data_IF_816601504082
#
_entry.id   IF_816601504082
#
_cell.length_a   1.000
_cell.length_b   1.000
_cell.length_c   1.000
_cell.angle_alpha   90.00
_cell.angle_beta   90.00
_cell.angle_gamma   90.00
#
_symmetry.space_group_name_H-M   'P 1'
#
loop_
_entity.id
_entity.type
_entity.pdbx_description
1 polymer ?
#
# COMPACT_ATOMS: atom_id res chain seq x y z
N UNK A 1 -3.34 -21.14 32.12
CA UNK A 1 -3.88 -20.29 33.72
C UNK A 1 -4.93 -19.18 33.29
N UNK A 2 -5.55 -18.87 33.90
CA UNK A 2 -6.73 -17.91 34.03
C UNK A 2 -5.68 -16.95 34.43
N UNK A 3 -6.20 -15.51 33.78
CA UNK A 3 -5.63 -14.48 33.74
C UNK A 3 -6.54 -13.57 34.59
N UNK A 4 -5.59 -12.66 35.61
CA UNK A 4 -6.44 -11.59 36.62
C UNK A 4 -6.71 -10.36 35.86
N UNK A 5 -6.21 -10.39 35.15
CA UNK A 5 -6.46 -9.19 33.35
C UNK A 5 -6.02 -9.19 32.71
N UNK A 6 -6.81 -9.24 30.97
CA UNK A 6 -6.00 -9.27 29.68
C UNK A 6 -5.27 -8.15 29.47
N UNK A 7 -3.90 -8.29 29.30
CA UNK A 7 -3.20 -7.01 28.69
C UNK A 7 -4.15 -5.76 27.68
N UNK A 8 -3.69 -4.46 28.12
CA UNK A 8 -4.40 -3.29 27.54
C UNK A 8 -5.86 -3.19 28.57
N UNK A 9 -6.08 -4.07 29.37
CA UNK A 9 -7.42 -4.11 29.98
C UNK A 9 -7.35 -2.56 30.78
N UNK A 10 -8.43 -1.93 30.65
CA UNK A 10 -8.96 -0.58 31.73
C UNK A 10 -9.33 -1.17 32.55
N UNK A 11 -9.14 -0.59 33.86
CA UNK A 11 -9.88 -0.92 35.14
C UNK A 11 -9.69 0.18 35.78
N UNK A 12 -11.02 0.44 36.90
CA UNK A 12 -11.26 1.09 37.97
C UNK A 12 -10.53 0.69 39.31
N UNK A 13 -9.59 0.65 39.45
CA UNK A 13 -9.10 1.14 40.84
C UNK A 13 -9.52 1.80 42.06
N UNK A 14 -9.41 1.19 43.48
CA UNK A 14 -9.36 2.03 44.38
C UNK A 14 -8.63 3.25 44.11
N UNK A 15 -7.37 3.35 43.52
CA UNK A 15 -6.53 4.88 43.50
C UNK A 15 -7.22 5.31 41.74
N UNK A 16 -8.30 4.78 41.30
CA UNK A 16 -8.40 5.80 40.14
C UNK A 16 -8.54 4.62 38.94
N UNK A 17 -7.96 5.40 37.31
CA UNK A 17 -8.62 4.54 36.29
C UNK A 17 -6.82 3.66 35.94
N UNK A 18 -6.77 3.12 35.58
CA UNK A 18 -5.55 2.45 34.86
C UNK A 18 -5.58 1.48 33.86
N UNK A 19 -4.48 1.12 33.32
CA UNK A 19 -3.97 0.00 32.34
C UNK A 19 -3.60 -1.55 32.56
N UNK A 20 -3.22 -2.11 32.09
CA UNK A 20 -3.19 -3.37 32.83
C UNK A 20 -1.82 -3.59 31.43
N UNK A 21 -0.66 -3.48 31.99
CA UNK A 21 0.50 -3.53 31.25
C UNK A 21 1.12 -4.42 31.46
N UNK A 22 0.66 -5.56 32.47
CA UNK A 22 1.33 -6.70 32.30
C UNK A 22 0.04 -8.21 33.03
N UNK A 23 0.31 -8.76 32.62
CA UNK A 23 -1.03 -9.84 32.47
C UNK A 23 -1.00 -10.41 34.21
N UNK A 24 -1.05 -10.25 35.19
CA UNK A 24 -0.92 -11.02 36.35
C UNK A 24 -2.25 -12.98 35.94
N UNK A 25 -0.94 -13.83 36.91
CA UNK A 25 -1.34 -15.48 36.32
C UNK A 25 -2.02 -15.99 37.89
N UNK A 26 -2.89 -16.77 37.67
CA UNK A 26 -3.16 -17.90 38.44
C UNK A 26 -3.27 -19.04 38.38
N UNK A 27 -3.22 -20.19 39.39
CA UNK A 27 -2.89 -21.09 39.41
C UNK A 27 -4.95 -21.65 39.01
N UNK A 28 -4.73 -22.84 38.69
CA UNK A 28 -5.92 -23.42 38.23
C UNK A 28 -7.06 -23.44 39.57
N UNK A 29 -6.39 -23.33 40.79
CA UNK A 29 -7.42 -23.54 41.92
C UNK A 29 -7.36 -21.96 41.91
N UNK A 30 -7.57 -20.98 41.26
CA UNK A 30 -7.63 -19.52 41.84
C UNK A 30 -6.43 -18.73 42.53
N UNK A 31 -5.27 -19.43 43.16
CA UNK A 31 -3.81 -18.93 43.59
C UNK A 31 -3.36 -18.04 42.73
N UNK A 32 -3.04 -16.59 43.43
CA UNK A 32 -2.20 -15.82 42.64
C UNK A 32 -0.88 -16.36 42.28
N UNK A 33 0.20 -16.20 41.27
CA UNK A 33 1.51 -16.67 41.21
C UNK A 33 2.03 -15.22 40.81
N UNK A 34 1.34 -14.55 39.40
CA UNK A 34 2.45 -13.39 39.07
C UNK A 34 1.45 -12.00 39.47
N UNK A 35 1.70 -11.38 39.71
CA UNK A 35 0.64 -10.48 40.33
C UNK A 35 0.59 -9.18 38.79
N UNK A 36 -1.12 -9.06 38.55
CA UNK A 36 -1.16 -7.55 37.56
C UNK A 36 -0.23 -6.48 37.53
N UNK A 37 0.55 -5.84 36.46
CA UNK A 37 0.72 -4.39 36.68
C UNK A 37 -0.04 -3.57 36.09
N UNK A 38 -0.67 -2.82 36.70
CA UNK A 38 -1.87 -1.54 36.06
C UNK A 38 -0.74 -0.40 36.27
N UNK A 39 -1.09 0.52 34.75
CA UNK A 39 -0.56 1.85 35.22
C UNK A 39 -1.23 2.51 34.97
N UNK A 40 -1.77 3.63 36.50
CA UNK A 40 -2.68 4.34 36.44
C UNK A 40 -2.86 5.51 35.74
N UNK A 41 -3.40 6.18 34.92
CA UNK A 41 -3.46 7.17 34.14
C UNK A 41 -3.92 8.54 35.07
N UNK A 42 -5.03 8.09 36.11
CA UNK A 42 -5.46 9.17 36.76
C UNK A 42 -4.63 9.72 37.53
N UNK A 43 -3.25 9.50 37.58
CA UNK A 43 -2.70 10.01 38.64
C UNK A 43 -1.28 10.39 38.21
N UNK A 44 -0.17 11.33 38.13
CA UNK A 44 0.77 11.97 37.52
C UNK A 44 1.42 12.17 38.81
N UNK A 45 2.69 11.43 38.44
CA UNK A 45 4.06 11.64 39.64
C UNK A 45 4.27 12.92 39.71
N UNK A 46 5.09 13.50 40.66
CA UNK A 46 6.19 15.07 40.48
C UNK A 46 6.75 14.55 39.30
N UNK A 47 7.64 13.78 38.91
CA UNK A 47 8.05 13.35 37.40
C UNK A 47 7.43 13.01 36.44
N UNK A 48 6.23 13.56 36.76
CA UNK A 48 5.60 13.41 35.21
C UNK A 48 5.33 11.89 34.35
N UNK A 49 5.46 10.96 35.41
CA UNK A 49 5.13 9.62 34.96
C UNK A 49 4.17 9.03 35.75
N UNK A 50 3.71 8.39 35.13
CA UNK A 50 2.19 7.88 35.98
C UNK A 50 2.84 6.58 36.79
N UNK A 51 1.87 6.20 37.81
CA UNK A 51 2.36 5.16 38.68
C UNK A 51 2.26 3.84 38.28
N UNK A 52 2.57 2.92 38.78
CA UNK A 52 2.45 1.76 38.08
C UNK A 52 2.09 1.02 39.66
N UNK A 53 0.60 0.14 39.45
CA UNK A 53 -0.26 -0.74 40.72
C UNK A 53 0.26 -2.12 40.26
N UNK A 54 1.13 -2.56 41.32
CA UNK A 54 0.76 -4.37 41.51
C UNK A 54 0.04 -4.80 42.16
N UNK A 55 -1.14 -6.01 41.66
CA UNK A 55 -2.32 -6.44 42.29
C UNK A 55 -2.30 -8.09 41.55
N UNK A 56 -2.52 -8.78 42.68
CA UNK A 56 -3.30 -10.04 42.25
C UNK A 56 -4.83 -10.14 42.65
N UNK A 57 -5.50 -9.12 43.19
CA UNK A 57 -6.83 -8.90 42.99
C UNK A 57 -7.66 -8.84 41.74
N UNK A 58 -8.84 -9.74 41.17
CA UNK A 58 -8.76 -9.49 40.15
C UNK A 58 -10.53 -8.86 40.40
N UNK A 59 -10.83 -8.50 41.30
CA UNK A 59 -12.26 -8.37 41.79
C UNK A 59 -12.26 -6.73 41.25
N UNK A 60 -11.52 -5.86 40.58
CA UNK A 60 -11.57 -4.61 40.11
C UNK A 60 -12.66 -4.54 38.86
N UNK A 61 -13.46 -3.91 39.09
CA UNK A 61 -14.18 -3.36 37.79
C UNK A 61 -13.47 -3.10 36.29
N UNK A 62 -13.58 -3.58 35.61
CA UNK A 62 -13.33 -3.79 33.73
C UNK A 62 -13.76 -2.33 33.52
N UNK A 63 -13.45 -1.13 33.31
CA UNK A 63 -13.85 -0.15 32.73
C UNK A 63 -13.69 -0.30 31.15
N UNK A 64 -14.56 -0.69 30.39
CA UNK A 64 -14.80 -0.40 28.79
C UNK A 64 -14.07 0.98 28.69
N UNK A 65 -13.06 1.04 28.35
CA UNK A 65 -12.38 1.98 27.58
C UNK A 65 -13.04 3.12 26.92
N UNK A 66 -12.90 4.33 27.51
CA UNK A 66 -13.45 5.41 27.25
C UNK A 66 -13.88 5.49 25.64
N UNK A 67 -15.33 5.41 25.43
CA UNK A 67 -14.98 5.63 23.65
C UNK A 67 -14.75 6.59 23.14
N UNK A 68 -13.79 6.91 22.33
CA UNK A 68 -12.96 7.89 21.75
C UNK A 68 -13.61 7.78 20.13
N UNK A 69 -13.44 8.76 19.20
CA UNK A 69 -13.65 9.21 18.19
C UNK A 69 -12.54 7.99 17.81
N UNK A 70 -13.13 6.63 16.15
CA UNK A 70 -12.21 5.93 16.25
C UNK A 70 -12.36 4.36 16.38
N UNK A 71 -13.12 4.37 17.48
CA UNK A 71 -13.25 3.18 18.54
C UNK A 71 -13.77 2.48 17.49
N UNK A 72 -14.28 1.45 17.72
CA UNK A 72 -15.06 0.35 17.60
C UNK A 72 -16.32 0.53 18.75
N UNK A 73 -17.45 0.33 18.32
CA UNK A 73 -18.12 0.16 19.17
C UNK A 73 -19.83 -0.86 18.93
N UNK A 74 -19.82 -1.62 19.66
CA UNK A 74 -21.53 -1.90 19.81
C UNK A 74 -22.81 -1.42 20.62
N UNK A 75 -23.66 -0.95 19.00
CA UNK A 75 -25.29 -0.55 18.65
C UNK A 75 -26.12 -0.82 19.51
N UNK A 76 -27.05 -0.55 19.36
CA UNK A 76 -28.29 -1.76 19.07
C UNK A 76 -28.65 -2.31 18.09
N UNK A 77 -27.95 -1.63 16.35
CA UNK A 77 -27.86 -1.84 15.38
C UNK A 77 -26.78 -3.08 15.15
N UNK A 78 -25.82 -3.09 16.24
CA UNK A 78 -24.73 -3.82 15.64
C UNK A 78 -23.35 -3.35 15.81
N UNK A 79 -22.61 -3.51 15.29
CA UNK A 79 -20.88 -3.35 15.06
C UNK A 79 -21.01 -2.14 14.59
N UNK A 80 -20.47 -0.82 14.89
CA UNK A 80 -19.94 0.16 14.50
C UNK A 80 -18.49 1.07 14.80
N UNK A 81 -18.20 2.28 14.22
CA UNK A 81 -17.48 2.81 14.56
C UNK A 81 -17.21 4.36 14.99
N UNK A 82 -16.70 4.99 15.69
CA UNK A 82 -17.36 6.73 16.09
C UNK A 82 -16.65 7.20 15.19
N UNK A 83 -17.35 7.90 14.64
CA UNK A 83 -16.78 9.26 13.50
C UNK A 83 -16.97 10.52 14.64
N UNK A 84 -17.60 11.08 15.24
CA UNK A 84 -17.33 12.37 15.88
C UNK A 84 -18.49 11.92 17.34
N UNK A 85 -18.00 12.52 18.51
CA UNK A 85 -18.59 12.74 19.61
C UNK A 85 -19.28 14.28 19.67
N UNK A 86 -19.99 14.65 20.19
CA UNK A 86 -20.94 15.99 20.38
C UNK A 86 -20.85 16.45 21.79
N UNK A 87 -20.15 16.91 22.26
CA UNK A 87 -20.53 17.26 23.55
C UNK A 87 -21.76 18.45 23.03
N UNK A 88 -22.88 18.44 24.60
CA UNK A 88 -23.57 19.25 24.81
C UNK A 88 -22.52 20.35 25.23
N UNK A 89 -22.81 21.73 24.74
CA UNK A 89 -22.40 22.96 25.45
C UNK A 89 -23.08 23.77 26.61
N UNK A 90 -24.12 23.09 26.89
CA UNK A 90 -25.13 23.87 27.83
C UNK A 90 -25.24 23.32 29.19
N UNK A 91 -23.97 22.34 29.87
CA UNK A 91 -23.94 21.89 31.32
C UNK A 91 -22.17 21.42 31.18
N UNK A 92 -21.73 22.56 32.13
CA UNK A 92 -20.22 22.89 32.34
C UNK A 92 -19.95 21.35 33.16
N UNK A 93 -20.75 21.29 34.14
CA UNK A 93 -20.59 20.10 34.62
C UNK A 93 -20.61 18.21 34.40
N UNK A 94 -21.48 18.40 33.48
CA UNK A 94 -21.36 16.50 33.00
C UNK A 94 -19.98 16.12 31.83
N UNK A 95 -19.07 15.65 32.37
CA UNK A 95 -17.93 15.08 31.88
C UNK A 95 -18.57 14.08 30.62
N UNK A 96 -19.31 14.01 30.25
CA UNK A 96 -19.65 12.74 29.65
C UNK A 96 -20.44 13.09 27.84
N UNK A 97 -19.82 12.96 26.86
CA UNK A 97 -20.74 13.79 25.42
C UNK A 97 -22.35 12.98 25.50
N UNK A 98 -23.03 13.94 25.40
CA UNK A 98 -24.85 13.15 25.11
C UNK A 98 -24.84 12.44 23.66
N UNK A 99 -24.38 12.63 22.53
CA UNK A 99 -24.38 12.58 21.29
C UNK A 99 -23.05 11.85 20.67
N UNK A 100 -23.23 10.51 19.96
CA UNK A 100 -22.25 10.07 18.65
C UNK A 100 -22.78 9.75 17.59
N UNK A 101 -22.21 10.16 16.73
CA UNK A 101 -21.97 9.84 15.31
C UNK A 101 -21.59 8.56 15.06
N UNK A 102 -22.58 7.38 14.95
CA UNK A 102 -21.64 6.42 14.31
C UNK A 102 -21.97 5.68 12.92
N UNK A 103 -20.51 4.95 12.62
CA UNK A 103 -21.24 4.54 10.99
C UNK A 103 -20.93 3.22 11.42
N UNK A 104 -21.67 2.73 10.58
CA UNK A 104 -22.12 1.04 11.01
C UNK A 104 -21.50 0.34 10.13
N UNK A 105 -21.00 -1.04 10.25
CA UNK A 105 -19.80 -1.35 9.72
C UNK A 105 -20.37 -2.42 9.28
N UNK A 106 -21.22 -3.46 9.69
CA UNK A 106 -22.36 -4.51 9.46
C UNK A 106 -23.12 -4.11 7.94
N UNK A 107 -23.56 -3.06 8.36
CA UNK A 107 -24.80 -2.38 7.62
C UNK A 107 -24.60 -1.27 6.53
N UNK A 108 -25.33 -2.14 5.68
CA UNK A 108 -25.10 -0.98 4.16
C UNK A 108 -26.42 -0.88 3.39
N UNK A 109 -26.58 -0.01 3.20
CA UNK A 109 -27.82 0.77 2.15
C UNK A 109 -27.89 -0.10 0.80
N UNK A 110 -28.81 -0.30 0.18
CA UNK A 110 -29.07 -0.82 -1.37
C UNK A 110 -27.63 -0.22 -2.59
N UNK A 111 -27.29 0.72 -1.77
CA UNK A 111 -26.18 1.44 -2.90
C UNK A 111 -24.61 1.46 -2.22
N UNK A 112 -25.02 0.41 -1.50
CA UNK A 112 -23.53 0.40 -0.91
C UNK A 112 -22.75 1.37 0.25
N UNK A 113 -23.77 2.68 0.18
CA UNK A 113 -23.36 3.89 1.56
C UNK A 113 -23.46 2.88 3.04
N UNK A 114 -22.56 3.45 3.75
CA UNK A 114 -22.71 3.21 4.85
C UNK A 114 -23.70 3.97 5.86
N UNK A 115 -24.86 3.07 6.82
CA UNK A 115 -25.02 3.55 7.11
C UNK A 115 -24.44 4.26 8.39
N UNK A 116 -24.74 5.73 8.87
CA UNK A 116 -24.83 7.00 9.40
C UNK A 116 -25.67 6.82 10.57
N UNK A 117 -25.75 6.55 12.35
CA UNK A 117 -26.03 6.56 13.06
C UNK A 117 -25.89 7.53 14.29
N UNK A 118 -26.90 8.83 14.85
CA UNK A 118 -26.87 9.47 15.87
C UNK A 118 -27.46 8.71 17.20
N UNK A 119 -26.70 8.42 17.99
CA UNK A 119 -26.88 7.68 19.38
C UNK A 119 -26.51 8.21 20.39
N UNK A 120 -26.95 7.79 21.45
CA UNK A 120 -26.99 8.61 22.71
C UNK A 120 -25.25 7.74 23.11
N UNK A 121 -24.70 8.17 24.05
CA UNK A 121 -23.37 7.49 24.19
C UNK A 121 -23.86 6.45 24.83
N UNK A 122 -24.49 6.52 26.28
CA UNK A 122 -25.16 5.73 26.90
C UNK A 122 -25.82 4.19 25.90
N UNK A 123 -25.87 4.15 25.18
CA UNK A 123 -26.37 3.16 24.11
C UNK A 123 -25.07 2.55 23.34
N UNK A 124 -24.14 2.78 23.35
CA UNK A 124 -22.61 2.25 23.18
C UNK A 124 -21.97 1.93 24.32
N UNK A 125 -21.32 0.79 23.94
CA UNK A 125 -20.41 -0.37 24.13
C UNK A 125 -19.31 -0.01 23.67
N UNK A 126 -18.24 -0.03 24.25
CA UNK A 126 -16.89 -0.18 23.49
C UNK A 126 -16.39 -1.52 23.10
N UNK A 127 -15.94 -2.51 21.79
CA UNK A 127 -15.55 -2.88 21.60
C UNK A 127 -14.01 -3.42 20.95
N UNK A 128 -13.04 -3.90 21.25
CA UNK A 128 -11.88 -4.08 21.06
C UNK A 128 -12.03 -4.19 19.55
N UNK A 129 -10.84 -3.49 18.86
CA UNK A 129 -10.72 -3.73 17.39
C UNK A 129 -10.56 -5.05 17.25
N UNK A 130 -10.84 -5.22 15.80
CA UNK A 130 -10.73 -7.04 15.58
C UNK A 130 -9.31 -7.30 15.11
N UNK A 131 -9.21 -8.68 15.80
CA UNK A 131 -7.88 -9.04 15.15
C UNK A 131 -8.08 -9.07 13.69
N UNK A 132 -6.66 -9.30 12.90
CA UNK A 132 -6.67 -9.51 11.31
C UNK A 132 -7.45 -11.02 10.53
N UNK A 133 -7.39 -11.46 11.46
CA UNK A 133 -7.99 -12.83 11.11
C UNK A 133 -9.76 -13.00 11.48
N UNK A 134 -9.95 -11.89 12.12
CA UNK A 134 -11.19 -11.57 12.11
C UNK A 134 -11.88 -10.75 11.38
N UNK A 135 -11.61 -9.84 10.60
CA UNK A 135 -11.90 -8.87 9.41
C UNK A 135 -12.57 -9.95 8.59
N UNK A 136 -13.61 -9.40 8.16
CA UNK A 136 -14.82 -10.13 7.17
C UNK A 136 -13.53 -9.08 5.87
N UNK A 137 -13.86 -9.46 4.54
CA UNK A 137 -13.43 -9.18 3.22
C UNK A 137 -13.70 -7.89 3.22
N UNK A 138 -14.98 -7.20 3.34
CA UNK A 138 -15.46 -6.07 3.34
C UNK A 138 -14.15 -4.92 4.05
N UNK A 139 -14.33 -5.50 5.51
CA UNK A 139 -13.53 -4.74 6.34
C UNK A 139 -12.42 -4.47 6.05
N UNK A 140 -11.68 -5.52 5.78
CA UNK A 140 -10.23 -5.48 4.93
C UNK A 140 -9.87 -4.64 4.04
N UNK A 141 -10.78 -4.67 3.12
CA UNK A 141 -10.66 -3.38 2.10
C UNK A 141 -11.00 -2.03 2.25
N UNK A 142 -11.88 -1.87 3.55
CA UNK A 142 -11.83 -0.61 4.13
C UNK A 142 -10.68 -0.28 4.83
N UNK A 143 -9.65 -1.18 5.48
CA UNK A 143 -8.86 -0.76 6.54
C UNK A 143 -7.95 -0.46 5.38
N UNK A 144 -7.66 -0.95 4.35
CA UNK A 144 -6.75 -0.87 3.03
C UNK A 144 -6.99 0.18 2.48
N UNK A 145 -7.98 0.98 2.44
CA UNK A 145 -8.81 2.31 1.82
C UNK A 145 -7.79 3.39 2.96
N UNK A 146 -8.47 3.18 4.20
CA UNK A 146 -7.98 3.79 5.21
C UNK A 146 -6.47 3.98 5.41
N UNK A 147 -5.43 2.84 5.10
CA UNK A 147 -4.56 3.25 5.03
C UNK A 147 -3.76 3.94 3.71
N UNK A 148 -4.24 3.62 3.05
CA UNK A 148 -3.93 4.14 1.66
C UNK A 148 -4.40 5.94 1.89
N UNK A 149 -5.64 6.31 2.93
CA UNK A 149 -5.64 7.80 2.93
C UNK A 149 -4.97 8.35 3.59
N UNK A 150 -3.91 7.34 4.87
CA UNK A 150 -3.09 7.87 6.14
C UNK A 150 -2.06 7.96 5.26
N UNK A 151 -1.50 7.56 4.20
CA UNK A 151 0.06 7.83 3.46
C UNK A 151 -0.25 8.91 2.89
N UNK A 152 -1.09 10.10 2.93
CA UNK A 152 -1.38 11.08 1.64
C UNK A 152 -0.54 11.99 2.94
N UNK A 153 -0.41 12.15 4.18
CA UNK A 153 0.38 12.79 5.08
C UNK A 153 1.87 12.91 5.33
N UNK A 154 1.87 11.76 5.24
CA UNK A 154 3.78 10.87 4.92
C UNK A 154 3.95 11.68 3.58
N UNK A 155 2.98 11.64 2.89
CA UNK A 155 3.36 11.79 0.95
C UNK A 155 3.88 13.21 1.29
N UNK A 156 2.89 13.90 1.93
CA UNK A 156 2.67 15.38 1.89
C UNK A 156 4.17 16.21 2.24
N UNK A 157 4.84 15.10 3.74
CA UNK A 157 6.23 15.56 4.59
C UNK A 157 7.09 14.72 3.63
N UNK A 158 7.36 14.64 2.43
CA UNK A 158 8.12 13.48 1.54
C UNK A 158 8.46 12.29 2.67
N UNK A 159 8.19 12.30 3.43
CA UNK A 159 8.87 10.77 4.34
C UNK A 159 7.97 9.38 3.31
N UNK A 160 8.70 9.28 2.09
CA UNK A 160 8.35 7.79 1.32
C UNK A 160 8.23 6.62 1.83
N UNK A 161 9.31 6.35 2.83
CA UNK A 161 9.31 5.29 3.53
C UNK A 161 8.48 4.91 4.15
N UNK A 162 7.47 5.83 4.85
CA UNK A 162 6.50 5.77 5.71
C UNK A 162 5.06 5.74 4.83
N UNK A 163 5.04 6.50 3.96
CA UNK A 163 4.26 6.30 3.10
C UNK A 163 3.71 4.55 2.18
N UNK A 164 5.04 4.58 2.14
CA UNK A 164 5.27 3.12 1.24
C UNK A 164 5.21 2.01 1.71
N UNK A 165 5.45 1.87 3.19
CA UNK A 165 4.98 1.24 4.33
C UNK A 165 3.40 0.94 4.35
N UNK A 166 2.85 2.22 4.74
CA UNK A 166 1.11 2.42 4.26
C UNK A 166 0.54 1.30 3.12
N UNK A 167 0.92 1.81 1.77
CA UNK A 167 0.64 1.23 0.90
C UNK A 167 1.11 -0.62 1.07
N UNK A 168 1.88 -0.70 1.63
CA UNK A 168 2.70 -2.10 1.44
C UNK A 168 1.29 -2.88 2.68
N UNK A 169 0.92 -2.40 3.80
CA UNK A 169 0.28 -2.99 4.72
C UNK A 169 -1.14 -2.89 3.71
N UNK A 170 -1.75 -1.88 3.27
CA UNK A 170 -2.99 -1.79 2.28
C UNK A 170 -2.78 -3.12 1.12
N UNK A 171 -2.01 -3.29 0.70
CA UNK A 171 -1.35 -4.12 -0.24
C UNK A 171 -1.84 -5.69 0.28
N UNK A 172 -1.41 -5.92 1.90
CA UNK A 172 -1.18 -6.98 2.51
C UNK A 172 -2.34 -7.23 2.54
N UNK A 173 -3.34 -6.34 2.99
CA UNK A 173 -5.14 -6.36 3.50
C UNK A 173 -5.73 -7.42 2.29
N UNK A 174 -5.52 -6.78 1.28
CA UNK A 174 -6.05 -6.78 0.17
C UNK A 174 -5.36 -8.41 -0.47
N UNK A 175 -4.76 -8.92 -0.45
CA UNK A 175 -4.16 -9.69 -0.70
C UNK A 175 -4.04 -11.05 -0.25
N UNK A 176 -4.96 -10.90 1.32
CA UNK A 176 -5.52 -12.06 2.06
C UNK A 176 -6.98 -12.14 1.37
N UNK A 177 -7.73 -11.50 0.59
CA UNK A 177 -9.04 -11.87 0.36
C UNK A 177 -9.20 -12.70 -0.84
N UNK A 178 -10.07 -13.79 -0.32
CA UNK A 178 -10.86 -14.22 -1.65
C UNK A 178 -11.64 -14.26 -2.19
N UNK A 179 -11.34 -14.36 -3.53
CA UNK A 179 -12.70 -13.58 -4.65
C UNK A 179 -13.80 -14.29 -4.16
N UNK A 180 -14.08 -15.25 -3.66
CA UNK A 180 -15.22 -16.21 -3.59
C UNK A 180 -15.64 -16.03 -2.19
N UNK A 181 -15.51 -15.29 -1.22
CA UNK A 181 -15.80 -14.45 -0.39
C UNK A 181 -16.45 -13.06 -0.59
N UNK A 182 -16.44 -12.75 -1.53
CA UNK A 182 -16.93 -11.43 -2.20
C UNK A 182 -18.71 -11.75 -3.15
N UNK A 183 -19.31 -11.01 -2.00
CA UNK A 183 -20.94 -11.72 -2.24
C UNK A 183 -21.59 -10.94 -3.44
N UNK A 184 -20.90 -10.03 -4.29
CA UNK A 184 -21.42 -8.82 -5.06
C UNK A 184 -20.03 -8.39 -5.89
N UNK A 185 -20.63 -7.83 -7.23
CA UNK A 185 -19.67 -7.29 -7.89
C UNK A 185 -18.87 -6.23 -7.92
N UNK A 186 -19.62 -5.02 -6.82
CA UNK A 186 -19.12 -3.89 -6.00
C UNK A 186 -18.22 -4.10 -5.62
N UNK A 187 -18.26 -5.19 -4.30
CA UNK A 187 -17.04 -5.42 -3.30
C UNK A 187 -15.89 -5.53 -4.36
N UNK A 188 -15.99 -6.47 -5.46
CA UNK A 188 -15.27 -6.94 -6.29
C UNK A 188 -14.19 -5.70 -7.05
N UNK A 189 -14.99 -4.83 -7.39
CA UNK A 189 -14.82 -3.25 -7.88
C UNK A 189 -14.11 -2.83 -6.78
N UNK A 190 -14.29 -2.21 -6.03
CA UNK A 190 -13.90 -1.82 -4.88
C UNK A 190 -12.29 -2.28 -4.12
N UNK A 191 -12.58 -4.19 -4.57
CA UNK A 191 -11.11 -4.48 -4.19
C UNK A 191 -10.11 -3.96 -5.34
N UNK A 192 -10.61 -4.31 -6.61
CA UNK A 192 -9.44 -3.56 -7.76
C UNK A 192 -9.24 -2.92 -7.88
N UNK A 193 -10.23 -1.14 -7.32
CA UNK A 193 -9.67 0.08 -7.33
C UNK A 193 -8.72 0.20 -6.18
N UNK A 194 -8.95 -0.17 -5.11
CA UNK A 194 -7.70 -0.38 -4.01
C UNK A 194 -6.56 -0.91 -4.42
N UNK A 195 -6.24 -1.85 -5.10
CA UNK A 195 -5.25 -2.82 -5.47
C UNK A 195 -4.75 -1.95 -6.42
N UNK A 196 -4.94 -1.68 -7.01
CA UNK A 196 -4.33 -1.04 -8.60
C UNK A 196 -3.85 0.64 -7.68
N UNK A 197 -4.96 1.42 -7.24
CA UNK A 197 -4.24 2.69 -6.44
C UNK A 197 -3.06 2.00 -5.75
N UNK A 198 -3.38 1.22 -4.74
CA UNK A 198 -2.10 0.85 -3.66
C UNK A 198 -0.64 0.62 -4.40
N UNK A 199 -1.02 -0.29 -5.39
CA UNK A 199 -0.22 -0.70 -5.89
C UNK A 199 1.02 0.47 -7.27
N UNK A 200 0.11 1.27 -7.76
CA UNK A 200 0.96 2.17 -8.97
C UNK A 200 1.31 3.30 -7.56
N UNK A 201 0.39 3.69 -6.56
CA UNK A 201 1.19 5.05 -5.41
C UNK A 201 2.64 4.39 -4.86
N UNK A 202 2.68 2.94 -4.44
CA UNK A 202 3.64 1.83 -3.81
C UNK A 202 4.88 1.98 -4.51
N UNK A 203 4.45 1.59 -6.11
CA UNK A 203 5.92 1.57 -6.94
C UNK A 203 6.67 3.12 -7.13
N UNK A 204 5.53 4.24 -7.21
CA UNK A 204 5.79 5.80 -7.00
C UNK A 204 7.27 5.87 -5.99
N UNK A 205 6.53 5.58 -4.87
CA UNK A 205 7.41 5.50 -3.94
C UNK A 205 8.29 4.58 -3.57
N UNK A 206 8.69 3.59 -4.20
CA UNK A 206 9.63 2.81 -4.81
C UNK A 206 10.64 3.46 -5.76
N UNK A 207 9.65 3.91 -6.60
CA UNK A 207 10.74 4.54 -7.94
C UNK A 207 11.88 5.85 -7.03
N UNK A 208 10.92 6.62 -6.09
CA UNK A 208 11.76 7.53 -5.64
C UNK A 208 13.04 7.39 -4.73
N UNK A 209 12.93 6.14 -3.68
CA UNK A 209 13.79 5.52 -2.82
C UNK A 209 14.27 4.40 -3.70
N UNK A 210 14.41 4.82 -4.88
CA UNK A 210 15.23 4.13 -5.74
C UNK A 210 15.32 2.35 -5.52
N UNK A 211 14.26 1.62 -4.83
CA UNK A 211 13.80 0.33 -4.77
C UNK A 211 13.42 -0.03 -6.03
N UNK A 212 14.06 -0.22 -7.15
CA UNK A 212 13.90 -0.90 -8.53
C UNK A 212 13.36 -2.03 -8.57
N UNK A 213 14.07 -3.06 -8.03
CA UNK A 213 13.23 -4.07 -7.98
C UNK A 213 11.68 -4.32 -7.57
N UNK A 214 11.54 -3.54 -6.44
CA UNK A 214 9.92 -3.41 -5.80
C UNK A 214 9.12 -3.05 -6.45
N UNK A 215 9.35 -1.67 -6.97
CA UNK A 215 9.09 -0.45 -7.95
C UNK A 215 8.56 -1.46 -9.17
N UNK A 216 9.45 -2.28 -10.36
CA UNK A 216 9.26 -3.00 -11.30
C UNK A 216 7.85 -3.70 -10.75
N UNK A 217 7.84 -4.50 -9.45
CA UNK A 217 6.98 -5.60 -9.23
C UNK A 217 5.84 -5.14 -9.13
N UNK A 218 5.18 -3.69 -8.20
CA UNK A 218 4.31 -3.54 -7.79
C UNK A 218 3.61 -2.78 -9.04
N UNK A 219 4.39 -2.21 -10.00
CA UNK A 219 4.14 -1.80 -10.97
C UNK A 219 3.52 -2.21 -12.08
N UNK A 220 3.89 -3.45 -12.89
CA UNK A 220 3.89 -4.51 -13.69
C UNK A 220 2.61 -5.26 -13.21
N UNK A 221 2.45 -5.88 -11.66
CA UNK A 221 1.05 -6.33 -10.66
C UNK A 221 -0.32 -5.38 -11.01
N UNK A 222 0.05 -3.99 -11.11
CA UNK A 222 -0.99 -2.95 -11.38
C UNK A 222 -1.46 -3.06 -12.71
N UNK A 223 -0.52 -2.57 -13.39
CA UNK A 223 -1.08 -3.35 -14.95
C UNK A 223 -1.19 -4.41 -15.57
N UNK A 224 -0.71 -5.40 -15.04
CA UNK A 224 -1.58 -6.65 -15.19
C UNK A 224 -3.10 -6.82 -14.28
N UNK A 225 -3.31 -6.00 -13.73
CA UNK A 225 -4.56 -6.09 -13.21
C UNK A 225 -5.19 -5.25 -14.08
N UNK A 226 -5.15 -4.10 -14.51
CA UNK A 226 -5.74 -3.17 -15.29
C UNK A 226 -5.72 -3.62 -17.01
N UNK A 227 -4.68 -4.55 -17.30
CA UNK A 227 -5.29 -5.35 -18.55
C UNK A 227 -6.03 -6.29 -18.68
N UNK A 228 -6.47 -7.10 -17.41
CA UNK A 228 -7.13 -8.04 -16.91
C UNK A 228 -8.58 -7.47 -17.19
N UNK A 229 -8.72 -6.35 -16.49
CA UNK A 229 -10.03 -5.77 -16.45
C UNK A 229 -10.25 -5.02 -17.38
N UNK A 230 -9.49 -4.68 -18.53
CA UNK A 230 -9.49 -3.66 -19.87
C UNK A 230 -10.25 -5.06 -20.95
N UNK A 231 -9.87 -6.63 -20.58
CA UNK A 231 -10.59 -7.73 -21.10
C UNK A 231 -12.11 -8.00 -20.97
N UNK A 232 -12.42 -7.25 -19.97
CA UNK A 232 -13.74 -7.40 -18.97
C UNK A 232 -14.65 -6.19 -19.54
N UNK A 233 -14.32 -5.19 -20.12
CA UNK A 233 -14.79 -3.80 -20.68
C UNK A 233 -15.93 -3.75 -20.69
N UNK A 234 -17.37 -3.36 -20.34
CA UNK A 234 -18.68 -3.34 -20.47
C UNK A 234 -19.29 -4.65 -19.50
N UNK A 235 -18.78 -5.26 -19.08
CA UNK A 235 -19.13 -6.45 -17.85
C UNK A 235 -19.36 -5.88 -16.82
N UNK A 236 -20.15 -6.85 -15.90
CA UNK A 236 -20.55 -6.03 -14.08
C UNK A 236 -19.57 -5.40 -13.30
N UNK A 237 -18.33 -5.87 -13.00
CA UNK A 237 -17.41 -5.13 -12.09
C UNK A 237 -16.56 -3.79 -13.00
N UNK A 238 -16.50 -3.92 -13.95
CA UNK A 238 -16.53 -2.74 -14.94
C UNK A 238 -17.81 -1.27 -14.66
N UNK A 239 -18.54 -1.88 -14.93
CA UNK A 239 -20.34 -1.28 -14.87
C UNK A 239 -20.28 -0.77 -12.98
N UNK A 240 -19.79 -1.68 -12.39
CA UNK A 240 -19.49 -1.17 -11.22
C UNK A 240 -18.64 0.04 -10.76
N UNK A 241 -17.31 -0.34 -11.10
CA UNK A 241 -16.25 0.55 -10.93
C UNK A 241 -16.45 2.17 -11.78
N UNK A 242 -17.48 2.13 -13.16
CA UNK A 242 -18.05 3.71 -13.09
C UNK A 242 -19.07 3.70 -12.29
N UNK A 243 -19.93 3.08 -11.68
CA UNK A 243 -21.32 3.58 -10.70
C UNK A 243 -20.00 4.24 -9.72
N UNK A 244 -18.39 4.04 -9.16
CA UNK A 244 -17.74 4.93 -8.16
C UNK A 244 -17.12 5.78 -8.61
N UNK A 245 -17.70 6.32 -10.15
CA UNK A 245 -16.86 7.52 -10.70
C UNK A 245 -15.78 7.13 -11.76
N UNK A 246 -15.21 5.97 -11.85
CA UNK A 246 -14.11 5.96 -12.30
C UNK A 246 -13.99 5.41 -13.78
N UNK A 247 -13.41 6.31 -14.54
CA UNK A 247 -14.08 6.98 -16.08
C UNK A 247 -12.70 5.97 -16.70
N UNK A 248 -12.92 5.06 -18.05
CA UNK A 248 -12.24 4.43 -18.48
C UNK A 248 -10.71 5.26 -18.63
N UNK A 249 -11.38 6.52 -18.82
CA UNK A 249 -10.19 7.43 -19.08
C UNK A 249 -8.73 7.58 -18.11
N UNK A 250 -9.21 7.61 -17.24
CA UNK A 250 -8.70 7.01 -15.45
C UNK A 250 -8.18 5.73 -15.25
N UNK A 251 -8.91 4.62 -15.75
CA UNK A 251 -8.15 3.47 -15.44
C UNK A 251 -7.43 2.98 -16.62
N UNK A 252 -7.81 2.93 -17.58
CA UNK A 252 -6.83 1.98 -18.65
C UNK A 252 -6.37 3.36 -19.65
N UNK A 253 -6.08 4.64 -18.87
CA UNK A 253 -5.15 5.61 -19.57
C UNK A 253 -4.47 5.86 -18.58
N UNK A 254 -4.82 6.94 -17.41
CA UNK A 254 -3.95 7.80 -16.39
C UNK A 254 -3.04 6.73 -15.68
N UNK A 255 -3.90 5.68 -14.89
CA UNK A 255 -3.39 4.60 -14.39
C UNK A 255 -2.58 3.65 -14.81
N UNK A 256 -2.80 2.80 -16.29
CA UNK A 256 -2.70 2.21 -17.10
C UNK A 256 -0.77 2.91 -17.18
N UNK A 257 -0.60 4.63 -17.56
CA UNK A 257 -0.06 4.70 -18.34
C UNK A 257 1.57 5.07 -17.24
N UNK A 258 1.08 5.45 -16.28
CA UNK A 258 1.68 5.84 -14.63
C UNK A 258 2.32 4.29 -14.51
N UNK A 259 1.46 3.01 -14.26
CA UNK A 259 2.19 1.49 -14.19
C UNK A 259 3.37 1.06 -15.13
N UNK A 260 2.95 1.77 -16.17
CA UNK A 260 3.83 1.57 -17.17
C UNK A 260 5.38 2.11 -17.45
N UNK A 261 4.96 3.46 -17.27
CA UNK A 261 6.08 4.59 -16.64
C UNK A 261 6.72 4.14 -15.46
N UNK A 262 6.27 3.88 -14.69
CA UNK A 262 7.04 3.34 -13.08
C UNK A 262 7.90 1.87 -13.57
N UNK A 263 7.29 0.70 -14.03
CA UNK A 263 7.82 0.05 -14.85
C UNK A 263 9.29 -0.33 -15.38
N UNK A 264 9.00 0.93 -16.57
CA UNK A 264 9.97 1.02 -17.23
C UNK A 264 11.32 1.39 -16.98
N UNK A 265 10.88 2.65 -15.46
CA UNK A 265 11.87 3.61 -15.35
C UNK A 265 12.80 2.58 -14.37
N UNK A 266 12.32 1.63 -13.58
CA UNK A 266 12.87 0.99 -13.06
C UNK A 266 13.64 -0.61 -13.76
N UNK A 267 13.06 -0.69 -14.44
CA UNK A 267 13.70 -1.77 -15.62
C UNK A 267 14.99 -0.87 -15.99
N UNK A 268 15.34 0.29 -16.71
CA UNK A 268 15.96 1.05 -16.89
C UNK A 268 17.39 1.41 -16.24
N UNK A 269 16.99 1.48 -14.63
CA UNK A 269 17.93 1.70 -13.74
C UNK A 269 18.59 0.43 -13.45
N UNK A 270 17.54 -0.77 -13.52
CA UNK A 270 17.88 -1.96 -13.38
C UNK A 270 19.30 -2.81 -14.91
N UNK A 271 19.29 -1.90 -16.13
CA UNK A 271 19.98 -1.74 -16.90
C UNK A 271 19.33 -2.61 -18.10
N UNK A 272 18.05 -3.18 -17.97
CA UNK A 272 17.21 -3.89 -18.88
C UNK A 272 16.49 -3.06 -19.86
N UNK A 273 17.45 -2.48 -20.58
CA UNK A 273 17.28 -0.93 -21.66
C UNK A 273 16.13 -1.49 -22.26
N UNK A 274 16.54 -3.01 -22.92
CA UNK A 274 15.77 -3.80 -24.28
C UNK A 274 14.00 -3.50 -23.82
N UNK A 275 13.91 -4.12 -22.55
CA UNK A 275 12.48 -3.91 -22.16
C UNK A 275 11.83 -3.01 -21.59
N UNK A 276 12.54 -2.17 -20.72
CA UNK A 276 12.39 -0.93 -20.73
C UNK A 276 11.50 -0.05 -21.98
N UNK A 277 12.30 0.04 -23.09
CA UNK A 277 12.14 0.43 -24.35
C UNK A 277 11.01 -0.21 -25.01
N UNK A 278 10.54 -1.14 -24.74
CA UNK A 278 9.15 -1.92 -25.68
C UNK A 278 7.98 -1.59 -24.55
N UNK A 279 8.22 -1.86 -23.32
CA UNK A 279 6.87 -1.22 -22.33
C UNK A 279 6.83 0.60 -22.39
N UNK A 280 7.82 1.53 -22.85
CA UNK A 280 7.42 2.78 -23.05
C UNK A 280 7.03 2.96 -24.38
N UNK A 281 7.25 2.14 -25.32
CA UNK A 281 6.30 2.26 -26.79
C UNK A 281 4.50 2.11 -26.17
N UNK A 282 4.80 1.13 -25.69
CA UNK A 282 3.04 0.86 -25.03
C UNK A 282 2.42 2.03 -24.37
N UNK A 283 3.47 2.84 -23.51
CA UNK A 283 3.04 3.83 -22.81
C UNK A 283 2.65 5.28 -23.79
N UNK A 284 3.39 5.12 -24.86
CA UNK A 284 3.74 6.49 -25.57
C UNK A 284 2.53 6.31 -26.24
N UNK A 285 2.25 4.95 -27.14
CA UNK A 285 0.77 4.79 -27.63
C UNK A 285 -0.77 5.23 -26.95
N UNK A 286 -0.37 4.98 -25.54
CA UNK A 286 -1.56 5.06 -24.82
C UNK A 286 -1.48 6.72 -24.19
N UNK A 287 -0.68 7.59 -24.51
CA UNK A 287 -0.27 8.51 -23.53
C UNK A 287 -0.77 9.99 -25.04
N UNK A 288 -0.20 9.36 -26.01
CA UNK A 288 -0.58 10.34 -27.54
C UNK A 288 -1.77 9.95 -27.81
N UNK A 289 -2.93 9.03 -27.02
CA UNK A 289 -4.01 9.16 -27.64
C UNK A 289 -5.06 10.45 -26.66
N UNK A 290 -4.90 10.66 -25.94
CA UNK A 290 -5.14 11.92 -24.65
C UNK A 290 -5.18 12.98 -24.94
N UNK A 291 -5.67 14.19 -24.48
CA UNK A 291 -4.86 15.88 -24.17
C UNK A 291 -4.73 15.46 -23.00
N UNK A 292 -5.09 14.88 -21.85
CA UNK A 292 -5.44 14.65 -20.58
C UNK A 292 -4.28 14.30 -20.13
N UNK A 293 -3.14 13.20 -21.15
CA UNK A 293 -2.39 12.75 -20.80
C UNK A 293 -0.90 13.23 -21.79
N UNK A 294 -1.26 14.79 -21.94
CA UNK A 294 0.14 15.80 -22.39
C UNK A 294 1.52 15.34 -21.20
N UNK A 295 1.48 15.71 -20.12
CA UNK A 295 2.30 15.81 -19.25
C UNK A 295 2.72 14.69 -18.83
N UNK A 296 2.33 13.40 -19.67
CA UNK A 296 2.91 11.89 -18.86
C UNK A 296 3.79 11.55 -20.48
N UNK A 297 3.11 12.06 -21.66
CA UNK A 297 3.96 12.36 -23.01
C UNK A 297 4.80 12.64 -22.80
N UNK A 298 5.28 13.78 -22.13
CA UNK A 298 6.51 14.07 -22.28
C UNK A 298 7.58 13.22 -21.33
N UNK A 299 6.95 13.04 -20.35
CA UNK A 299 7.97 12.15 -19.47
C UNK A 299 8.23 10.71 -20.02
N UNK A 300 7.41 9.99 -20.68
CA UNK A 300 7.30 8.74 -21.07
C UNK A 300 8.66 8.81 -22.61
N UNK A 301 8.11 10.18 -23.31
CA UNK A 301 9.60 10.45 -24.76
C UNK A 301 10.72 10.87 -24.16
N UNK A 302 10.87 11.45 -22.83
CA UNK A 302 11.96 11.95 -22.10
C UNK A 302 13.01 10.63 -21.74
N UNK A 303 12.11 9.44 -21.25
CA UNK A 303 12.84 8.59 -20.73
C UNK A 303 12.94 7.35 -21.92
N UNK A 304 12.12 7.32 -22.95
CA UNK A 304 12.48 6.62 -24.32
C UNK A 304 13.80 6.91 -24.70
N UNK A 305 14.04 8.65 -25.25
CA UNK A 305 15.22 9.14 -25.50
C UNK A 305 16.36 8.59 -24.88
N UNK A 306 16.30 8.70 -23.49
CA UNK A 306 17.25 8.18 -22.42
C UNK A 306 17.82 6.61 -22.56
N UNK A 307 16.76 5.96 -22.86
CA UNK A 307 17.00 4.59 -22.71
C UNK A 307 17.40 4.23 -24.00
N UNK A 308 17.03 4.77 -25.04
CA UNK A 308 17.77 4.16 -26.34
C UNK A 308 19.14 4.37 -26.47
N UNK A 309 19.63 5.51 -25.83
CA UNK A 309 20.90 6.05 -26.12
C UNK A 309 22.07 5.42 -25.12
N UNK A 310 21.22 4.96 -23.80
CA UNK A 310 21.87 4.02 -23.12
C UNK A 310 22.49 2.62 -23.18
N UNK A 311 21.21 1.84 -24.11
CA UNK A 311 21.16 0.52 -24.67
C UNK A 311 22.35 0.55 -26.10
N UNK A 312 22.37 1.53 -26.95
CA UNK A 312 23.13 2.09 -28.09
C UNK A 312 24.56 2.20 -27.10
N UNK A 313 24.53 2.52 -26.43
CA UNK A 313 26.14 2.69 -25.68
C UNK A 313 26.54 1.70 -25.12
N UNK A 314 25.56 0.71 -24.92
CA UNK A 314 25.96 -0.38 -24.16
C UNK A 314 26.34 -1.81 -25.45
N UNK A 315 25.66 -1.70 -26.13
CA UNK A 315 25.91 -2.69 -27.30
C UNK A 315 27.52 -2.01 -28.60
N UNK A 316 27.49 -0.45 -28.32
CA UNK A 316 28.90 -0.26 -28.96
C UNK A 316 30.27 -0.30 -27.88
N UNK A 317 29.65 -0.53 -26.45
CA UNK A 317 30.85 -1.17 -25.51
C UNK A 317 31.12 -2.61 -25.64
N UNK A 318 29.82 -3.45 -25.84
CA UNK A 318 29.43 -4.92 -26.10
C UNK A 318 30.53 -5.30 -27.15
N UNK A 319 30.10 -4.49 -28.65
CA UNK A 319 30.70 -4.54 -30.09
C UNK A 319 31.88 -4.39 -30.04
N UNK A 320 32.97 -3.57 -28.82
CA UNK A 320 34.05 -3.33 -28.70
C UNK A 320 34.88 -4.63 -27.68
N UNK A 321 34.08 -5.19 -26.91
CA UNK A 321 35.13 -6.22 -26.51
C UNK A 321 34.78 -7.39 -27.30
N UNK A 322 34.10 -7.76 -27.80
CA UNK A 322 33.70 -8.61 -28.66
C UNK A 322 34.55 -8.50 -29.59
N UNK A 323 34.99 -7.65 -30.17
CA UNK A 323 36.18 -7.35 -31.76
C UNK A 323 37.82 -7.34 -30.55
N UNK A 324 37.45 -6.75 -29.49
CA UNK A 324 39.04 -6.94 -28.61
C UNK A 324 39.13 -8.62 -28.29
N UNK A 325 38.11 -9.67 -27.86
CA UNK A 325 38.27 -10.83 -27.67
C UNK A 325 38.18 -11.51 -28.77
N UNK A 326 37.63 -11.89 -30.13
CA UNK A 326 37.49 -12.41 -31.15
C UNK A 326 38.23 -12.30 -32.38
N UNK A 327 38.23 -10.93 -32.90
CA UNK A 327 38.49 -10.35 -33.86
C UNK A 327 40.30 -10.26 -33.33
N UNK A 328 40.88 -10.61 -32.43
CA UNK A 328 42.50 -10.72 -32.62
C UNK A 328 43.41 -11.46 -33.53
N UNK A 329 42.54 -12.51 -34.09
CA UNK A 329 42.82 -13.36 -35.50
C UNK A 329 43.81 -13.03 -36.38
N UNK A 330 43.48 -11.74 -36.83
CA UNK A 330 43.78 -11.88 -38.60
C UNK A 330 44.84 -10.01 -38.56
N UNK A 331 45.92 -10.48 -37.68
CA UNK A 331 47.05 -9.96 -37.91
C UNK A 331 47.67 -10.75 -38.77
N UNK A 332 47.17 -10.39 -40.17
CA UNK A 332 48.13 -10.36 -41.51
C UNK A 332 50.10 -10.58 -41.21
N UNK A 333 50.62 -11.65 -40.85
CA UNK A 333 51.72 -11.73 -40.79
C UNK A 333 52.10 -10.74 -41.63
N UNK A 334 52.58 -10.13 -42.36
CA UNK A 334 53.82 -9.72 -43.46
C UNK A 334 54.90 -9.54 -42.52
N UNK A 335 55.21 -10.84 -42.83
CA UNK A 335 57.11 -11.65 -42.32
C UNK A 335 57.82 -10.33 -43.17
N UNK A 336 58.05 -9.25 -42.63
CA UNK A 336 59.19 -8.70 -43.14
C UNK A 336 60.09 -8.44 -42.07
N UNK A 337 61.61 -9.73 -41.75
CA UNK A 337 62.34 -9.52 -40.89
C UNK A 337 63.43 -7.95 -40.92
N UNK A 338 63.56 -7.53 -39.83
CA UNK A 338 64.96 -7.15 -39.46
C UNK A 338 65.34 -7.21 -38.34
N UNK A 339 66.75 -7.85 -37.74
CA UNK A 339 67.73 -7.93 -36.92
C UNK A 339 67.69 -6.48 -36.01
N UNK A 340 67.74 -6.61 -34.70
CA UNK A 340 68.66 -5.81 -33.86
C UNK A 340 68.51 -6.62 -32.23
N UNK A 341 69.91 -7.22 -31.66
CA UNK A 341 69.91 -7.70 -30.39
C UNK A 341 70.21 -6.44 -29.32
N UNK A 342 69.76 -6.25 -28.37
CA UNK A 342 70.86 -6.14 -27.09
C UNK A 342 69.67 -6.46 -26.01
N UNK A 343 70.85 -7.10 -25.19
CA UNK A 343 71.17 -7.49 -23.79
C UNK A 343 70.28 -7.20 -22.99
N UNK A 344 70.12 -8.18 -21.86
CA UNK A 344 69.63 -8.44 -20.94
C UNK A 344 69.91 -7.19 -19.44
N UNK A 345 68.97 -7.00 -18.73
CA UNK A 345 69.63 -6.71 -17.07
C UNK A 345 68.74 -7.37 -16.57
N UNK A 346 69.29 -8.19 -15.58
CA UNK A 346 68.20 -9.00 -14.86
C UNK A 346 67.94 -7.90 -13.24
N UNK A 347 66.89 -7.94 -12.81
CA UNK A 347 66.23 -7.61 -11.86
C UNK A 347 65.09 -8.37 -11.28
N UNK A 348 65.54 -8.93 -9.38
CA UNK A 348 64.31 -10.32 -9.02
C UNK A 348 63.20 -9.44 -8.31
N UNK A 349 61.60 -9.87 -8.55
CA UNK A 349 60.40 -9.44 -7.34
C UNK A 349 60.94 -8.86 -6.46
N UNK A 350 60.37 -8.16 -5.96
CA UNK A 350 59.83 -8.19 -4.77
C UNK A 350 58.68 -8.42 -4.45
N UNK A 351 58.54 -9.57 -2.46
CA UNK A 351 57.86 -10.18 -2.19
C UNK A 351 56.46 -9.29 -1.77
N UNK A 352 55.16 -10.09 -1.63
CA UNK A 352 54.04 -9.22 -1.18
C UNK A 352 53.69 -8.99 -0.13
N UNK A 353 53.48 -7.49 -0.02
CA UNK A 353 53.04 -6.50 1.13
C UNK A 353 52.10 -6.93 1.41
N UNK A 354 51.47 -7.11 3.29
CA UNK A 354 50.81 -7.29 3.59
C UNK A 354 49.60 -5.66 3.89
N UNK A 355 48.48 -6.23 3.87
CA UNK A 355 47.61 -5.25 3.84
C UNK A 355 47.72 -3.99 5.41
N UNK A 356 48.02 -2.87 5.29
CA UNK A 356 47.90 -1.61 6.22
C UNK A 356 46.64 -1.94 6.81
N UNK A 357 46.42 -1.56 7.97
CA UNK A 357 45.63 -1.42 8.83
C UNK A 357 45.23 -0.17 8.36
N UNK A 358 43.77 0.02 8.45
CA UNK A 358 42.75 1.06 8.41
C UNK A 358 42.76 1.38 9.87
N UNK A 359 42.95 2.98 10.15
CA UNK A 359 43.52 3.45 11.55
C UNK A 359 41.70 4.16 11.41
N UNK A 360 40.63 3.60 12.22
CA UNK A 360 39.54 4.24 11.77
C UNK A 360 39.72 5.58 12.88
N UNK A 361 39.30 6.58 12.36
CA UNK A 361 39.54 7.86 13.09
C UNK A 361 38.05 7.77 13.83
N UNK A 362 38.01 7.83 14.72
CA UNK A 362 36.70 8.27 15.83
C UNK A 362 36.76 9.84 15.83
N UNK A 363 35.43 10.39 14.70
CA UNK A 363 34.97 11.83 15.05
C UNK A 363 34.40 11.67 16.13
N UNK A 364 34.67 12.34 17.48
CA UNK A 364 33.39 12.90 18.63
C UNK A 364 32.50 13.56 17.47
N UNK A 365 31.07 12.24 18.11
CA UNK A 365 29.85 13.05 17.80
C UNK A 365 29.52 14.83 17.92
N UNK A 366 29.32 15.45 17.31
CA UNK A 366 28.91 16.79 17.41
C UNK A 366 27.49 16.75 17.79
N UNK A 367 27.21 17.75 18.65
CA UNK A 367 25.90 17.88 19.62
C UNK A 367 24.44 17.69 18.42
N UNK A 368 23.48 17.31 18.99
CA UNK A 368 21.94 16.90 18.44
C UNK A 368 21.33 18.50 18.55
N UNK A 369 21.20 19.28 17.58
CA UNK A 369 20.73 20.54 17.53
C UNK A 369 18.95 20.49 18.09
N UNK A 370 18.92 21.28 18.70
CA UNK A 370 17.20 20.99 18.94
C UNK A 370 16.55 21.37 18.08
N UNK A 371 15.43 20.57 18.41
CA UNK A 371 14.42 20.20 17.31
C UNK A 371 13.07 21.61 17.40
N UNK A 372 13.02 22.21 16.49
CA UNK A 372 12.07 23.45 17.09
C UNK A 372 10.72 22.69 17.41
N UNK A 373 10.03 23.35 17.86
CA UNK A 373 8.65 22.99 18.59
C UNK A 373 7.97 24.28 17.55
N UNK A 374 6.64 23.70 17.41
CA UNK A 374 5.53 24.56 17.39
C UNK A 374 5.48 25.97 15.98
N UNK A 375 5.03 25.03 14.81
CA UNK A 375 4.36 25.76 13.88
C UNK A 375 2.73 26.36 14.41
N UNK A 376 2.64 27.11 15.00
CA UNK A 376 0.96 27.55 14.91
C UNK A 376 0.37 27.95 13.32
N UNK A 377 -0.38 27.27 12.78
CA UNK A 377 -1.58 27.51 11.85
C UNK A 377 -1.97 29.01 11.90
N UNK A 378 -1.32 29.92 11.25
CA UNK A 378 -2.50 31.24 11.28
C UNK A 378 -3.40 30.90 10.22
N UNK A 379 -4.90 30.58 11.09
CA UNK A 379 -5.90 30.26 9.82
C UNK A 379 -6.23 31.80 9.36
N UNK A 380 -6.24 31.78 7.89
CA UNK A 380 -6.82 32.97 7.21
C UNK A 380 -8.07 32.31 6.53
N UNK A 381 -9.17 32.82 6.74
CA UNK A 381 -10.48 32.68 6.25
C UNK A 381 -10.24 32.86 4.98
N UNK A 382 -10.63 31.95 4.36
CA UNK A 382 -11.22 31.56 2.82
C UNK A 382 -12.78 32.49 2.73
N UNK A 383 -13.15 33.28 2.26
CA UNK A 383 -14.02 33.88 2.36
C UNK A 383 -15.61 32.80 1.11
N UNK A 384 -16.85 32.64 1.50
CA UNK A 384 -17.43 31.49 0.67
C UNK A 384 -17.44 32.27 -0.93
N UNK A 385 -17.95 31.45 -1.62
CA UNK A 385 -18.19 31.60 -3.23
C UNK A 385 -19.60 32.28 -3.29
N UNK A 386 -19.56 33.16 -3.94
CA UNK A 386 -20.69 34.09 -4.30
C UNK A 386 -21.85 33.02 -4.86
N UNK A 387 -22.99 32.88 -4.69
CA UNK A 387 -24.11 32.26 -4.98
C UNK A 387 -24.37 33.12 -6.73
N UNK A 388 -24.71 31.81 -8.08
CA UNK A 388 -24.92 32.07 -9.17
C UNK A 388 -26.04 31.77 -9.93
N UNK A 389 -27.50 32.54 -9.94
CA UNK A 389 -28.06 32.07 -9.92
C UNK A 389 -28.49 31.58 -11.23
N UNK A 390 -29.58 30.88 -11.28
CA UNK A 390 -30.43 30.24 -12.58
C UNK A 390 -30.23 30.81 -14.27
N UNK A 391 -30.37 29.36 -14.52
CA UNK A 391 -30.52 29.45 -16.18
C UNK A 391 -31.74 28.25 -16.60
N UNK A 392 -32.99 28.55 -16.51
CA UNK A 392 -33.67 28.40 -17.52
C UNK A 392 -33.64 26.63 -18.01
N UNK A 393 -34.60 26.02 -17.90
CA UNK A 393 -35.26 24.80 -18.50
C UNK A 393 -34.94 24.64 -20.09
N UNK A 394 -34.55 23.76 -20.54
CA UNK A 394 -34.77 22.87 -21.53
C UNK A 394 -35.21 21.17 -22.07
N UNK A 395 -36.41 21.30 -22.60
CA UNK A 395 -37.33 19.81 -22.68
C UNK A 395 -36.76 18.83 -23.43
N UNK A 396 -37.02 17.60 -22.80
CA UNK A 396 -37.01 16.30 -23.32
C UNK A 396 -37.05 16.27 -24.65
N UNK A 397 -36.10 15.15 -25.42
CA UNK A 397 -36.45 14.16 -26.21
C UNK A 397 -35.75 13.02 -25.87
N UNK A 398 -37.08 12.40 -25.90
CA UNK A 398 -36.32 10.45 -25.65
C UNK A 398 -35.74 10.04 -27.34
N UNK A 399 -35.12 9.64 -27.04
CA UNK A 399 -34.69 8.77 -28.73
C UNK A 399 -34.62 6.97 -28.26
N UNK A 400 -35.69 6.49 -28.67
CA UNK A 400 -35.56 4.88 -28.33
C UNK A 400 -34.56 4.03 -28.86
N UNK A 401 -33.39 3.43 -28.62
CA UNK A 401 -32.26 2.67 -29.15
C UNK A 401 -32.90 1.14 -29.15
N UNK A 402 -33.35 0.38 -30.20
CA UNK A 402 -33.54 -0.87 -30.52
C UNK A 402 -32.42 -1.68 -29.90
N UNK A 403 -33.24 -2.92 -29.27
CA UNK A 403 -32.16 -3.86 -29.02
C UNK A 403 -32.01 -4.85 -30.41
N UNK A 404 -30.84 -4.79 -30.46
CA UNK A 404 -30.42 -6.36 -31.50
C UNK A 404 -29.22 -6.87 -30.37
N UNK A 405 -29.92 -8.10 -29.79
CA UNK A 405 -29.07 -8.81 -29.90
C UNK A 405 -27.99 -10.19 -30.84
N UNK A 406 -27.33 -10.05 -30.57
CA UNK A 406 -26.43 -10.86 -31.65
C UNK A 406 -26.09 -11.87 -30.84
N UNK A 407 -26.54 -13.12 -31.02
CA UNK A 407 -25.61 -14.19 -30.52
C UNK A 407 -24.16 -14.19 -31.55
N UNK A 408 -23.22 -14.32 -30.49
CA UNK A 408 -22.06 -14.52 -30.30
C UNK A 408 -21.99 -16.28 -30.64
N UNK A 409 -21.38 -16.65 -31.53
CA UNK A 409 -20.87 -17.79 -31.43
C UNK A 409 -19.23 -18.45 -30.84
N UNK A 410 -19.45 -19.12 -29.31
CA UNK A 410 -17.92 -19.28 -28.62
C UNK A 410 -17.41 -20.67 -29.36
N UNK A 411 -17.61 -21.31 -30.56
CA UNK A 411 -16.97 -22.18 -30.95
C UNK A 411 -15.06 -22.33 -31.51
N UNK A 412 -14.71 -20.35 -31.17
CA UNK A 412 -13.72 -20.24 -31.47
C UNK A 412 -12.07 -20.17 -30.58
N UNK A 413 -13.26 -20.04 -29.45
CA UNK A 413 -12.03 -19.55 -28.10
C UNK A 413 -11.02 -21.14 -27.58
N UNK A 414 -11.90 -21.60 -27.56
CA UNK A 414 -11.25 -23.40 -27.10
C UNK A 414 -10.27 -23.57 -28.20
N UNK A 415 -10.18 -23.81 -29.49
CA UNK A 415 -9.63 -23.56 -30.19
C UNK A 415 -8.11 -23.04 -30.11
N UNK A 416 -8.14 -21.85 -30.45
CA UNK A 416 -7.00 -21.32 -29.98
C UNK A 416 -6.09 -21.12 -28.78
N UNK A 417 -6.81 -21.18 -27.78
CA UNK A 417 -6.23 -21.12 -26.54
C UNK A 417 -6.28 -22.48 -25.53
N UNK A 418 -6.46 -23.59 -26.19
CA UNK A 418 -6.50 -25.15 -25.38
C UNK A 418 -4.89 -25.70 -24.71
N UNK A 419 -4.31 -24.89 -25.58
CA UNK A 419 -2.80 -25.37 -24.95
C UNK A 419 -2.43 -25.05 -24.03
N UNK A 420 -2.68 -23.21 -23.96
CA UNK A 420 -2.28 -22.53 -22.93
C UNK A 420 -2.97 -22.70 -21.46
N UNK A 421 -4.64 -23.27 -21.98
CA UNK A 421 -4.95 -23.31 -20.72
C UNK A 421 -4.35 -25.07 -20.37
N UNK A 422 -4.09 -25.99 -20.98
CA UNK A 422 -3.46 -27.25 -20.31
C UNK A 422 -2.23 -26.96 -19.88
N UNK A 423 -1.18 -25.57 -20.20
CA UNK A 423 0.25 -25.62 -19.68
C UNK A 423 -0.54 -24.68 -18.06
N UNK A 424 -1.39 -23.90 -18.02
CA UNK A 424 -1.48 -23.33 -16.52
C UNK A 424 -2.41 -24.35 -16.19
N UNK A 425 -3.15 -25.49 -16.11
CA UNK A 425 -3.89 -26.65 -15.67
C UNK A 425 -2.41 -27.67 -15.16
N UNK A 426 -1.71 -27.83 -15.86
CA UNK A 426 -0.35 -29.06 -15.55
C UNK A 426 0.71 -28.04 -14.38
N UNK A 427 0.86 -26.78 -14.41
CA UNK A 427 1.91 -25.98 -13.38
C UNK A 427 0.78 -26.00 -12.33
N UNK A 428 -0.58 -25.82 -12.29
CA UNK A 428 -1.67 -25.86 -11.04
C UNK A 428 -1.61 -27.03 -10.36
N UNK A 429 -1.30 -28.43 -11.17
CA UNK A 429 -1.30 -29.93 -10.63
C UNK A 429 0.52 -29.98 -9.78
N UNK A 430 1.05 -29.76 -10.50
CA UNK A 430 2.41 -29.31 -9.88
C UNK A 430 2.57 -29.15 -8.74
N UNK A 431 2.43 -27.99 -8.71
CA UNK A 431 2.98 -26.59 -7.18
C UNK A 431 1.51 -27.58 -6.38
N UNK A 432 0.30 -28.12 -6.81
CA UNK A 432 -0.43 -28.71 -5.79
C UNK A 432 0.41 -30.11 -5.03
N UNK A 433 0.90 -30.56 -6.16
CA UNK A 433 1.51 -32.01 -5.73
C UNK A 433 2.60 -31.68 -4.59
N UNK A 434 3.37 -30.78 -5.35
CA UNK A 434 4.45 -30.26 -4.23
C UNK A 434 3.77 -29.45 -2.60
N UNK A 435 2.71 -29.34 -2.84
CA UNK A 435 2.51 -28.63 -1.03
C UNK A 435 1.83 -29.97 -0.44
N UNK A 436 1.14 -31.08 -1.40
CA UNK A 436 0.49 -32.31 -0.74
C UNK A 436 2.15 -32.98 -0.45
N UNK A 437 3.24 -33.05 -1.53
CA UNK A 437 4.20 -33.90 -0.24
C UNK A 437 5.06 -32.96 0.83
N UNK A 438 4.98 -31.98 0.89
CA UNK A 438 5.23 -31.16 2.19
C UNK A 438 5.01 -30.93 3.10
N UNK A 439 3.33 -31.79 3.08
CA UNK A 439 2.77 -32.05 4.23
C UNK A 439 2.49 -33.49 5.14
N UNK A 440 3.11 -34.68 3.90
CA UNK A 440 3.44 -35.94 4.72
C UNK A 440 4.92 -35.77 5.22
#
# INVERSE_FOLDING_TARGET
MPVVYELGASIKTPYGFGICIATGSLTPAGTPVVPAQIKLRSWTLANSKNPSLYTFDNTWDLILPDVEVGCDVMTPYGRGRVLKLEDTETDVYTESPVCAEVILTEWRLANNSRVRCYLNFSDLSYLPPKKFGELSSLEKIETANSKRESAKEPLSCNDLDAANALYTQACFYLQTIDNDTLGNNYDRACLLECMIACKNNGAMCCVKLKRWKEANQLATEAVMLLDALYKQRGLKIHAALNSLGLTDETLFYTWRVKGLYYASQARAEMKDYENAVEVLKTAMALSGSLASLASWDVKVKKLLTACKARDEALKKKEKKAAIKMFGGGSKKSDSKSEKTQKKEDVVSPPAPTSPSEVKEKVTPASPISPIPTRFEPKGELIPPPKKAAAVAEKKKEEKKVGENGGEIKEEGFLKEHGEALLVLGLGALAIGLVAWLRKK
#
